data_IF_663519702309
#
_entry.id   IF_663519702309
#
_cell.length_a   1.000
_cell.length_b   1.000
_cell.length_c   1.000
_cell.angle_alpha   90.00
_cell.angle_beta   90.00
_cell.angle_gamma   90.00
#
_symmetry.space_group_name_H-M   'P 1'
#
loop_
_entity.id
_entity.type
_entity.pdbx_description
1 polymer ?
#
# COMPACT_ATOMS: atom_id res chain seq x y z
N UNK A 1 6.15 35.58 -5.37
CA UNK A 1 6.23 34.09 -4.79
C UNK A 1 5.36 34.54 -3.30
N UNK A 2 4.07 33.67 -3.48
CA UNK A 2 3.27 33.48 -2.78
C UNK A 2 3.89 32.22 -2.09
N UNK A 3 4.18 32.06 -0.81
CA UNK A 3 3.82 30.96 0.59
C UNK A 3 2.63 30.49 0.82
N UNK A 4 2.00 29.48 0.56
CA UNK A 4 1.01 28.72 1.06
C UNK A 4 1.00 27.72 2.84
N UNK A 5 0.70 28.96 3.45
CA UNK A 5 0.81 28.50 4.56
C UNK A 5 -0.41 27.20 4.72
N UNK A 6 -0.16 26.27 4.45
CA UNK A 6 -1.54 25.54 5.12
C UNK A 6 -1.53 25.15 6.82
N UNK A 7 -3.16 25.39 6.75
CA UNK A 7 -3.00 25.79 8.12
C UNK A 7 -2.76 23.85 9.10
N UNK A 8 -1.73 23.93 9.85
CA UNK A 8 -1.40 22.83 10.97
C UNK A 8 -2.70 22.12 12.14
N UNK A 9 -3.96 22.78 11.81
CA UNK A 9 -5.00 22.48 12.95
C UNK A 9 -5.54 21.27 12.49
N UNK A 10 -5.83 20.84 11.16
CA UNK A 10 -6.33 19.01 10.97
C UNK A 10 -6.08 17.91 11.66
N UNK A 11 -4.57 17.82 12.07
CA UNK A 11 -4.46 17.00 12.60
C UNK A 11 -4.82 16.70 14.16
N UNK A 12 -5.11 17.30 14.90
CA UNK A 12 -5.22 17.22 16.60
C UNK A 12 -6.97 16.91 16.73
N UNK A 13 -7.78 16.75 16.15
CA UNK A 13 -8.65 16.28 16.19
C UNK A 13 -9.09 14.60 16.61
N UNK A 14 -8.60 13.57 16.08
CA UNK A 14 -8.78 12.37 16.00
C UNK A 14 -7.90 11.81 17.35
N UNK A 15 -7.37 12.55 18.08
CA UNK A 15 -6.43 11.86 19.27
C UNK A 15 -7.41 11.86 20.31
N UNK A 16 -8.35 12.70 20.56
CA UNK A 16 -9.58 12.17 22.06
C UNK A 16 -10.68 12.14 21.99
N UNK A 17 -10.99 10.49 21.40
CA UNK A 17 -12.13 10.24 21.62
C UNK A 17 -11.53 8.73 22.10
N UNK A 18 -10.01 8.56 22.94
CA UNK A 18 -9.71 7.24 23.57
C UNK A 18 -10.20 7.42 25.14
N UNK A 19 -11.16 7.90 25.78
CA UNK A 19 -11.16 7.85 26.98
C UNK A 19 -12.89 7.03 27.54
N UNK A 20 -12.88 5.77 27.41
CA UNK A 20 -13.54 4.73 28.18
C UNK A 20 -13.29 3.00 27.47
N UNK A 21 -12.25 2.57 26.90
CA UNK A 21 -12.09 1.32 27.39
C UNK A 21 -12.68 0.77 28.56
N UNK A 22 -13.53 0.38 28.15
CA UNK A 22 -14.12 -0.78 29.37
C UNK A 22 -12.81 -1.92 29.88
N UNK A 23 -12.92 -2.25 31.24
CA UNK A 23 -12.04 -3.07 31.36
C UNK A 23 -12.62 -4.52 31.49
N UNK A 24 -12.73 -4.78 30.59
CA UNK A 24 -12.94 -6.47 29.99
C UNK A 24 -12.02 -6.55 28.95
N UNK A 25 -11.06 -7.01 29.72
CA UNK A 25 -9.51 -7.61 28.97
C UNK A 25 -9.95 -8.98 28.29
N UNK A 26 -11.33 -9.11 27.91
CA UNK A 26 -11.69 -10.86 27.46
C UNK A 26 -11.12 -10.56 25.37
N UNK A 27 -10.57 -10.99 25.07
CA UNK A 27 -9.26 -11.61 24.07
C UNK A 27 -10.25 -10.80 23.04
N UNK A 28 -9.53 -9.71 22.91
CA UNK A 28 -9.13 -8.69 20.99
C UNK A 28 -8.31 -9.27 20.63
N UNK A 29 -8.25 -10.49 20.19
CA UNK A 29 -7.52 -11.17 19.25
C UNK A 29 -8.53 -11.50 18.30
N UNK A 30 -7.57 -11.10 16.88
CA UNK A 30 -8.39 -11.44 15.54
C UNK A 30 -8.98 -12.83 15.55
N UNK A 31 -10.17 -13.12 15.29
CA UNK A 31 -10.30 -14.80 14.86
C UNK A 31 -10.63 -14.82 13.26
N UNK A 32 -9.48 -14.30 12.50
CA UNK A 32 -9.46 -14.59 11.07
C UNK A 32 -9.15 -16.13 10.99
N UNK A 33 -10.27 -17.16 9.92
CA UNK A 33 -10.49 -17.77 9.73
C UNK A 33 -10.97 -17.70 7.87
N UNK A 34 -10.40 -18.85 7.73
CA UNK A 34 -10.85 -18.99 5.89
C UNK A 34 -12.10 -18.71 5.36
N UNK A 35 -12.09 -17.42 4.48
CA UNK A 35 -13.54 -17.06 4.04
C UNK A 35 -13.65 -15.17 4.50
N UNK A 36 -12.70 -15.25 5.76
CA UNK A 36 -13.07 -14.00 6.34
C UNK A 36 -12.37 -13.14 5.37
N UNK A 37 -13.37 -11.54 4.99
CA UNK A 37 -12.63 -10.58 3.78
C UNK A 37 -11.93 -9.72 4.62
N UNK A 38 -11.25 -8.71 4.44
CA UNK A 38 -10.77 -7.94 4.39
C UNK A 38 -10.94 -6.72 3.48
N UNK A 39 -11.64 -5.61 4.19
CA UNK A 39 -11.63 -4.36 3.41
C UNK A 39 -10.17 -3.09 3.41
N UNK A 40 -9.49 -2.25 3.33
CA UNK A 40 -8.71 -1.78 3.28
C UNK A 40 -8.63 -0.66 2.76
N UNK A 41 -7.84 0.90 3.02
CA UNK A 41 -7.67 1.54 2.48
C UNK A 41 -6.46 2.22 3.15
N UNK A 42 -5.17 2.55 2.00
CA UNK A 42 -4.01 2.32 2.52
C UNK A 42 -3.85 4.30 1.32
N UNK A 43 -2.83 5.09 2.35
CA UNK A 43 -2.42 5.95 1.89
C UNK A 43 -0.74 6.52 2.13
N UNK A 44 -0.49 6.53 1.31
CA UNK A 44 1.08 6.50 1.05
C UNK A 44 1.65 7.91 0.18
N UNK A 45 3.08 8.01 0.17
CA UNK A 45 3.75 9.38 -0.45
C UNK A 45 5.12 8.76 -1.19
N UNK A 46 4.83 8.57 -2.43
CA UNK A 46 5.61 7.94 -3.37
C UNK A 46 7.24 8.66 -3.62
N UNK A 47 8.01 8.32 -3.73
CA UNK A 47 9.43 8.88 -3.74
C UNK A 47 10.34 8.12 -4.31
N UNK A 48 11.19 8.93 -5.50
CA UNK A 48 11.92 7.79 -6.62
C UNK A 48 12.72 7.08 -5.98
N UNK A 49 13.62 6.18 -6.20
CA UNK A 49 14.31 5.60 -5.78
C UNK A 49 15.11 5.03 -7.26
N UNK A 50 16.49 5.52 -7.15
CA UNK A 50 17.50 5.07 -8.02
C UNK A 50 18.08 3.64 -7.95
N UNK A 51 17.70 2.50 -8.23
CA UNK A 51 18.18 1.29 -8.17
C UNK A 51 19.26 1.17 -9.32
N UNK A 52 18.92 2.02 -10.42
CA UNK A 52 20.29 2.01 -11.42
C UNK A 52 20.35 3.95 -11.80
N UNK A 53 21.55 3.73 -12.45
CA UNK A 53 22.57 5.14 -12.61
C UNK A 53 21.19 5.66 -14.33
N UNK A 54 20.84 5.04 -14.51
CA UNK A 54 19.77 5.44 -15.75
C UNK A 54 18.59 6.52 -15.51
N UNK A 55 17.99 5.61 -14.30
CA UNK A 55 16.68 6.96 -13.95
C UNK A 55 17.44 8.07 -13.70
N UNK A 56 17.26 9.49 -14.35
CA UNK A 56 17.17 11.00 -13.78
C UNK A 56 15.95 11.25 -13.02
N UNK A 57 14.75 11.17 -13.90
CA UNK A 57 13.52 11.76 -13.29
C UNK A 57 13.00 11.11 -11.67
N UNK A 58 12.56 12.37 -11.22
CA UNK A 58 12.51 12.54 -10.06
C UNK A 58 10.74 12.28 -10.09
N UNK A 59 9.92 11.44 -9.38
CA UNK A 59 8.57 11.42 -9.48
C UNK A 59 8.66 11.49 -7.69
N UNK A 60 7.60 11.61 -7.47
CA UNK A 60 7.00 12.01 -5.58
C UNK A 60 5.34 12.50 -6.52
N UNK A 61 4.94 12.05 -4.93
CA UNK A 61 3.49 12.04 -5.16
C UNK A 61 2.53 11.21 -3.77
N UNK A 62 1.51 11.91 -3.16
CA UNK A 62 0.53 11.00 -3.03
C UNK A 62 -0.12 10.08 -3.60
N UNK A 63 -0.68 8.76 -2.42
CA UNK A 63 -1.32 7.45 -3.66
C UNK A 63 -2.04 7.15 -2.60
N UNK A 64 -3.50 6.49 -3.21
CA UNK A 64 -4.11 6.57 -2.32
C UNK A 64 -4.48 4.53 -2.51
N UNK A 65 -5.57 4.29 -2.27
CA UNK A 65 -4.68 2.33 -2.71
C UNK A 65 -6.05 1.70 -1.68
N UNK A 66 -7.39 1.77 -2.13
CA UNK A 66 -8.30 1.12 -1.58
C UNK A 66 -8.53 -0.18 -1.98
N UNK A 67 -8.31 -1.27 -1.29
CA UNK A 67 -8.18 -2.89 -1.37
C UNK A 67 -9.21 -3.44 -0.59
N UNK A 68 -9.03 -4.89 -1.07
CA UNK A 68 -10.17 -5.80 -0.68
C UNK A 68 -9.70 -6.99 -1.30
N UNK A 69 -9.66 -8.09 -0.19
CA UNK A 69 -9.16 -9.65 -0.06
C UNK A 69 -9.48 -10.45 1.09
N UNK A 70 -9.18 -12.02 0.71
CA UNK A 70 -10.14 -13.14 1.41
C UNK A 70 -9.15 -13.89 1.80
N UNK A 71 -8.88 -14.20 3.33
CA UNK A 71 -8.31 -15.38 3.69
C UNK A 71 -8.55 -16.57 3.25
N UNK A 72 -7.49 -17.15 2.19
CA UNK A 72 -7.39 -18.46 1.23
C UNK A 72 -7.32 -19.68 2.55
N UNK A 73 -6.53 -19.58 3.47
CA UNK A 73 -5.41 -20.30 4.37
C UNK A 73 -5.87 -20.54 5.61
N UNK A 74 -6.18 -21.63 6.16
CA UNK A 74 -5.69 -21.96 8.09
C UNK A 74 -3.83 -21.01 7.98
N UNK A 75 -3.76 -21.12 9.35
CA UNK A 75 -2.57 -20.74 9.69
C UNK A 75 -1.40 -21.96 9.00
N UNK A 76 -0.41 -21.87 8.30
CA UNK A 76 0.59 -22.34 7.65
C UNK A 76 1.98 -22.18 7.84
N UNK A 77 2.69 -22.95 8.00
CA UNK A 77 3.94 -22.88 8.56
C UNK A 77 3.95 -23.23 9.69
N UNK A 78 5.70 -23.58 10.49
CA UNK A 78 6.06 -23.33 11.71
C UNK A 78 6.33 -22.48 12.38
N UNK A 79 6.06 -22.29 13.66
CA UNK A 79 6.60 -21.50 14.44
C UNK A 79 6.67 -19.65 14.30
N UNK A 80 7.42 -19.24 14.38
CA UNK A 80 7.29 -17.66 14.25
C UNK A 80 7.52 -17.43 12.55
N UNK A 81 7.45 -18.29 11.72
CA UNK A 81 7.10 -17.98 10.44
C UNK A 81 5.45 -17.98 10.10
N UNK A 82 4.47 -18.85 11.04
CA UNK A 82 3.33 -19.03 11.19
C UNK A 82 2.68 -18.26 10.34
N UNK A 83 1.66 -18.34 9.77
CA UNK A 83 0.47 -17.12 9.11
C UNK A 83 -0.61 -17.92 7.87
N UNK A 84 -1.24 -17.04 7.67
CA UNK A 84 -2.20 -16.77 6.65
C UNK A 84 -1.88 -16.12 5.21
N UNK A 85 -2.24 -17.07 4.22
CA UNK A 85 -2.57 -16.14 2.60
C UNK A 85 -4.08 -15.61 2.39
N UNK A 86 -3.41 -14.69 2.17
CA UNK A 86 -4.65 -13.59 1.38
C UNK A 86 -4.55 -13.02 -0.23
N UNK A 87 -5.74 -13.77 -0.90
CA UNK A 87 -5.80 -12.82 -2.25
C UNK A 87 -6.78 -11.93 -1.99
N UNK A 88 -6.57 -11.04 -2.93
CA UNK A 88 -7.38 -9.89 -3.30
C UNK A 88 -7.00 -8.83 -4.30
N UNK A 89 -7.43 -7.65 -4.39
CA UNK A 89 -7.28 -6.41 -5.56
C UNK A 89 -7.37 -5.00 -4.78
N UNK A 90 -6.11 -4.43 -5.50
CA UNK A 90 -5.99 -3.16 -5.21
C UNK A 90 -6.58 -2.35 -6.11
N UNK A 91 -6.63 -1.18 -5.91
CA UNK A 91 -7.18 0.17 -7.12
C UNK A 91 -5.74 0.58 -6.60
N UNK A 92 -4.76 1.23 -7.37
CA UNK A 92 -3.84 2.33 -7.15
C UNK A 92 -4.29 3.28 -7.46
N UNK A 93 -4.05 4.42 -7.18
CA UNK A 93 -4.48 6.26 -7.52
C UNK A 93 -3.27 6.58 -7.07
N UNK A 94 -2.35 7.13 -8.23
CA UNK A 94 -1.32 8.21 -7.71
C UNK A 94 -1.10 9.42 -8.44
N UNK A 95 -1.15 10.65 -7.80
CA UNK A 95 -1.38 11.69 -8.36
C UNK A 95 0.36 12.45 -8.10
N UNK A 96 1.09 12.29 -8.89
CA UNK A 96 2.29 13.12 -9.73
C UNK A 96 2.13 14.13 -8.92
N UNK A 97 3.06 14.86 -8.36
CA UNK A 97 3.63 16.09 -8.39
C UNK A 97 4.62 17.12 -9.08
N UNK A 98 5.97 15.47 -9.22
CA UNK A 98 6.79 16.02 -9.87
C UNK A 98 6.94 14.43 -11.31
N UNK A 99 7.62 14.78 -12.28
CA UNK A 99 8.14 16.24 -12.52
C UNK A 99 7.24 17.03 -12.83
N UNK A 100 6.18 16.64 -13.20
CA UNK A 100 4.57 17.76 -13.28
C UNK A 100 3.25 17.01 -12.79
N UNK A 101 2.56 17.86 -12.86
CA UNK A 101 1.57 17.49 -12.02
C UNK A 101 0.37 16.93 -12.96
N UNK A 102 0.47 15.17 -12.76
CA UNK A 102 -0.46 14.23 -13.38
C UNK A 102 -0.72 13.39 -12.58
N UNK A 103 -1.72 12.20 -13.24
CA UNK A 103 -2.44 11.42 -12.17
C UNK A 103 -2.00 9.81 -12.85
N UNK A 104 -2.09 8.77 -12.45
CA UNK A 104 -1.43 7.26 -12.66
C UNK A 104 -2.83 6.64 -11.68
N UNK A 105 -3.49 5.77 -12.14
CA UNK A 105 -4.75 4.61 -11.89
C UNK A 105 -3.92 3.29 -12.57
N UNK A 106 -4.01 2.06 -11.79
CA UNK A 106 -3.92 0.89 -11.91
C UNK A 106 -4.85 0.08 -10.88
N UNK A 107 -5.13 -1.33 -11.34
CA UNK A 107 -6.15 -2.01 -10.78
C UNK A 107 -4.70 -3.15 -10.76
N UNK A 108 -4.76 -3.97 -9.57
CA UNK A 108 -3.47 -4.50 -8.95
C UNK A 108 -4.04 -6.17 -8.35
N UNK A 109 -4.25 -7.05 -8.71
CA UNK A 109 -4.42 -8.72 -8.00
C UNK A 109 -3.22 -8.85 -7.41
N UNK A 110 -3.38 -9.04 -5.49
CA UNK A 110 -2.96 -8.95 -4.72
C UNK A 110 -2.31 -10.07 -3.90
N UNK A 111 -1.48 -10.62 -3.49
CA UNK A 111 -1.30 -11.46 -2.49
C UNK A 111 -0.55 -11.02 -1.37
N UNK A 112 -1.31 -11.23 -0.21
CA UNK A 112 -0.59 -10.83 1.03
C UNK A 112 -0.48 -12.06 2.05
N UNK A 113 0.80 -11.94 2.63
CA UNK A 113 0.66 -13.30 3.67
C UNK A 113 1.13 -12.57 5.16
N UNK A 114 0.16 -12.72 5.52
CA UNK A 114 0.32 -12.31 7.37
C UNK A 114 0.47 -13.13 8.83
N UNK A 115 1.37 -12.63 8.98
CA UNK A 115 2.15 -13.60 10.09
C UNK A 115 1.17 -13.81 10.98
N UNK A 116 1.43 -14.70 11.93
CA UNK A 116 0.36 -14.77 12.93
C UNK A 116 0.86 -13.87 14.09
N UNK A 117 1.94 -13.51 14.51
CA UNK A 117 2.57 -12.55 15.48
C UNK A 117 2.43 -12.57 16.60
N UNK A 118 1.97 -11.29 17.33
CA UNK A 118 2.28 -11.26 18.54
C UNK A 118 0.97 -10.44 18.64
N UNK A 119 0.04 -11.53 19.25
CA UNK A 119 -1.68 -11.40 19.70
C UNK A 119 -1.86 -10.23 18.91
N UNK A 120 -1.95 -9.26 19.06
CA UNK A 120 -2.41 -7.82 18.37
C UNK A 120 -1.45 -7.26 17.10
N UNK A 121 -0.62 -7.30 16.99
CA UNK A 121 0.39 -7.16 16.28
C UNK A 121 1.03 -8.24 15.70
N UNK A 122 0.27 -8.15 14.10
CA UNK A 122 0.82 -8.85 12.66
C UNK A 122 1.29 -8.49 11.80
N UNK A 123 3.20 -8.91 11.57
CA UNK A 123 3.77 -8.49 10.15
C UNK A 123 3.04 -9.13 9.36
N UNK A 124 3.22 -8.52 7.79
CA UNK A 124 2.85 -9.03 6.86
C UNK A 124 3.90 -8.70 5.77
N UNK A 125 3.88 -9.66 4.62
CA UNK A 125 4.53 -9.21 3.41
C UNK A 125 3.29 -9.16 2.28
N UNK A 126 3.51 -8.04 1.33
CA UNK A 126 2.94 -8.45 0.30
C UNK A 126 3.20 -7.99 -1.24
N UNK A 127 2.79 -8.84 -2.13
CA UNK A 127 3.19 -8.47 -3.40
C UNK A 127 1.98 -8.30 -4.78
N UNK A 128 1.54 -7.49 -5.40
CA UNK A 128 0.65 -7.18 -6.02
C UNK A 128 1.42 -6.63 -7.51
N UNK A 129 0.42 -6.70 -8.58
CA UNK A 129 1.03 -6.28 -10.17
C UNK A 129 -0.32 -6.19 -10.51
N UNK A 130 -0.13 -5.51 -12.05
CA UNK A 130 -1.11 -5.37 -12.59
C UNK A 130 -1.37 -3.32 -13.49
N UNK A 131 -2.13 -3.83 -14.09
CA UNK A 131 -2.34 -2.54 -15.51
C UNK A 131 -2.73 -1.58 -14.62
N UNK A 132 -1.65 -0.70 -15.24
CA UNK A 132 -1.41 1.02 -14.92
C UNK A 132 -1.66 1.89 -15.88
N UNK A 133 -2.38 3.06 -15.90
CA UNK A 133 -2.73 4.14 -16.85
C UNK A 133 -2.06 5.15 -16.09
N UNK A 134 -1.23 6.10 -17.09
CA UNK A 134 -0.30 7.15 -16.71
C UNK A 134 -0.56 7.96 -17.22
N UNK A 135 -0.65 9.65 -17.31
CA UNK A 135 -0.20 10.46 -18.14
C UNK A 135 1.42 10.75 -17.90
N UNK A 136 2.28 10.44 -17.18
CA UNK A 136 3.83 10.50 -17.19
C UNK A 136 4.68 10.15 -18.55
N UNK A 137 3.78 9.51 -19.67
CA UNK A 137 3.89 9.42 -20.89
C UNK A 137 4.35 10.73 -22.14
N UNK A 138 5.88 11.05 -21.98
CA UNK A 138 6.16 12.15 -22.93
C UNK A 138 6.46 13.17 -21.86
N UNK A 139 6.33 12.92 -20.49
CA UNK A 139 6.77 13.98 -19.84
C UNK A 139 8.24 13.72 -18.98
N UNK A 140 8.28 12.32 -19.08
CA UNK A 140 9.45 11.89 -18.65
C UNK A 140 10.44 10.92 -19.86
N UNK A 141 11.54 10.83 -19.55
CA UNK A 141 12.25 9.99 -20.84
C UNK A 141 12.25 8.42 -20.98
N UNK A 142 11.84 8.16 -19.48
CA UNK A 142 11.82 6.55 -18.97
C UNK A 142 10.29 6.32 -19.68
N UNK A 143 9.31 6.58 -19.76
CA UNK A 143 8.52 6.14 -20.16
C UNK A 143 7.66 6.65 -21.73
N UNK A 144 7.87 5.70 -22.60
CA UNK A 144 6.55 5.91 -24.10
C UNK A 144 5.52 5.99 -24.11
N UNK A 145 4.80 4.90 -23.07
CA UNK A 145 3.27 5.17 -23.10
C UNK A 145 2.36 5.36 -22.29
N UNK A 146 1.08 5.62 -21.73
CA UNK A 146 0.50 6.30 -21.07
C UNK A 146 -0.16 4.70 -20.43
N UNK A 147 -0.18 3.31 -21.34
CA UNK A 147 -0.67 1.92 -20.91
C UNK A 147 0.95 1.01 -19.98
N UNK A 148 0.76 1.21 -19.05
CA UNK A 148 2.15 0.38 -17.88
C UNK A 148 1.60 -0.64 -17.13
N UNK A 149 2.02 -1.27 -16.52
CA UNK A 149 2.04 -2.14 -15.76
C UNK A 149 2.88 -1.76 -14.65
N UNK A 150 2.50 -2.21 -13.45
CA UNK A 150 3.15 -1.62 -12.28
C UNK A 150 3.05 -3.28 -11.41
N UNK A 151 4.25 -3.42 -10.50
CA UNK A 151 4.69 -4.12 -9.96
C UNK A 151 4.79 -3.65 -8.93
N UNK A 152 4.40 -4.07 -7.25
CA UNK A 152 4.88 -4.17 -6.16
C UNK A 152 4.75 -5.18 -5.42
N UNK A 153 5.95 -4.82 -4.37
CA UNK A 153 6.86 -5.93 -3.46
C UNK A 153 6.73 -4.58 -1.85
N UNK A 154 6.40 -5.56 -0.99
CA UNK A 154 6.91 -5.04 0.17
C UNK A 154 6.25 -6.00 1.48
N UNK A 155 6.03 -4.58 2.35
CA UNK A 155 5.53 -5.47 4.33
C UNK A 155 5.48 -4.58 4.83
N UNK A 156 4.96 -4.70 5.56
CA UNK A 156 4.50 -4.04 7.63
C UNK A 156 3.95 -4.66 8.58
N UNK A 157 3.04 -3.95 9.39
CA UNK A 157 2.74 -4.42 10.55
C UNK A 157 1.25 -3.81 10.85
N UNK A 158 0.13 -4.89 10.83
CA UNK A 158 -1.06 -4.81 11.14
C UNK A 158 -1.33 -4.99 12.87
N UNK A 159 -1.62 -3.46 13.60
CA UNK A 159 -2.11 -3.66 14.70
C UNK A 159 -3.35 -3.50 14.87
N UNK A 160 -4.05 -4.93 15.27
CA UNK A 160 -5.26 -4.81 15.46
C UNK A 160 -5.62 -4.04 17.00
N UNK A 161 -6.65 -3.29 16.88
CA UNK A 161 -7.29 -2.16 18.08
C UNK A 161 -8.74 -2.73 17.94
N UNK A 162 -8.97 -3.67 17.33
CA UNK A 162 -10.27 -4.30 17.90
C UNK A 162 -10.04 -5.97 17.04
N UNK A 163 -11.45 -7.15 17.25
CA UNK A 163 -11.13 -8.18 16.86
C UNK A 163 -11.47 -7.98 15.62
N UNK A 164 -11.56 -7.01 14.46
CA UNK A 164 -12.08 -6.45 13.57
C UNK A 164 -11.00 -5.39 12.73
N UNK A 165 -10.93 -4.53 13.65
CA UNK A 165 -10.25 -3.59 12.72
C UNK A 165 -8.68 -3.56 13.28
N UNK A 166 -8.19 -3.33 12.24
CA UNK A 166 -6.31 -3.52 12.10
C UNK A 166 -6.33 -1.84 11.68
N UNK A 167 -5.03 -1.16 12.62
CA UNK A 167 -4.05 0.14 11.61
C UNK A 167 -2.81 -0.75 10.76
N UNK A 168 -2.44 -0.36 10.10
CA UNK A 168 -1.42 -0.61 9.16
C UNK A 168 0.05 0.63 9.23
N UNK A 169 0.83 -0.23 9.10
CA UNK A 169 1.87 0.71 8.59
C UNK A 169 2.80 -0.53 7.96
N UNK A 170 3.24 0.31 6.62
CA UNK A 170 4.34 -0.40 5.73
C UNK A 170 4.90 0.61 4.57
N UNK A 171 5.72 -0.11 4.07
CA UNK A 171 6.48 0.41 3.08
C UNK A 171 6.34 -0.90 1.67
N UNK A 172 6.20 -0.32 0.53
CA UNK A 172 6.63 -1.03 -0.57
C UNK A 172 7.25 0.03 -1.62
N UNK A 173 8.05 -1.14 -2.43
CA UNK A 173 8.53 -1.29 -3.46
C UNK A 173 7.55 -0.94 -4.73
N UNK A 174 7.54 0.29 -5.72
CA UNK A 174 6.94 -0.16 -6.88
C UNK A 174 7.76 0.25 -8.07
N UNK A 175 7.29 -0.36 -9.07
CA UNK A 175 8.19 -0.54 -10.47
C UNK A 175 7.16 -0.54 -11.26
N UNK A 176 7.31 0.49 -12.10
CA UNK A 176 6.20 0.70 -13.37
C UNK A 176 6.88 0.95 -14.39
N UNK A 177 6.01 -0.12 -15.56
CA UNK A 177 7.38 -0.16 -17.01
C UNK A 177 6.13 -0.47 -17.99
N UNK A 178 6.44 -0.23 -19.09
CA UNK A 178 5.40 -0.52 -19.74
C UNK A 178 5.59 -2.04 -20.80
N UNK A 179 6.21 -3.20 -19.96
CA UNK A 179 6.65 -4.14 -20.46
C UNK A 179 7.62 -4.43 -21.81
N UNK A 180 8.18 -3.10 -22.43
CA UNK A 180 9.00 -2.80 -23.98
C UNK A 180 7.92 -3.74 -24.91
N UNK A 181 6.55 -2.64 -24.83
CA UNK A 181 5.79 -2.68 -25.99
C UNK A 181 6.11 -1.60 -26.42
N UNK A 182 7.03 -0.71 -26.24
CA UNK A 182 7.51 0.65 -26.73
C UNK A 182 9.09 1.29 -25.99
N UNK A 183 9.43 1.96 -26.86
CA UNK A 183 10.72 2.13 -26.97
C UNK A 183 10.59 3.78 -26.18
N UNK A 184 11.18 4.35 -25.40
CA UNK A 184 12.01 3.86 -24.22
C UNK A 184 10.93 3.56 -23.63
N UNK A 185 11.56 2.24 -22.92
CA UNK A 185 10.98 1.56 -21.68
C UNK A 185 12.28 1.51 -20.70
N UNK A 186 12.49 2.20 -19.91
CA UNK A 186 13.53 2.21 -18.48
C UNK A 186 12.95 1.54 -17.30
N UNK A 187 11.70 2.44 -17.47
CA UNK A 187 10.86 2.07 -15.95
C UNK A 187 11.37 2.61 -14.86
N UNK A 188 9.92 2.99 -14.52
CA UNK A 188 10.24 3.52 -12.63
C UNK A 188 10.48 3.36 -11.95
N UNK A 189 11.22 3.36 -10.54
CA UNK A 189 11.52 2.69 -9.63
C UNK A 189 10.89 4.09 -8.31
N UNK A 190 10.37 3.63 -7.81
CA UNK A 190 9.60 4.04 -5.81
C UNK A 190 9.55 3.20 -4.99
N UNK A 191 9.86 4.08 -4.02
CA UNK A 191 9.79 3.98 -2.52
C UNK A 191 8.13 4.27 -1.72
N UNK A 192 7.52 3.75 -1.45
CA UNK A 192 6.01 3.94 -0.70
C UNK A 192 6.22 3.28 1.01
N UNK A 193 6.81 4.50 1.72
CA UNK A 193 5.79 4.41 2.92
C UNK A 193 4.69 4.94 3.05
N UNK A 194 3.46 3.99 3.68
CA UNK A 194 2.01 3.97 3.66
C UNK A 194 1.70 3.70 5.06
N UNK A 195 0.48 4.44 5.37
CA UNK A 195 -0.29 3.77 6.39
C UNK A 195 -1.96 3.79 5.72
N UNK A 196 -2.53 2.94 6.93
CA UNK A 196 -3.88 2.81 6.52
C UNK A 196 -4.62 1.92 7.57
N UNK A 197 -5.69 1.54 7.17
CA UNK A 197 -6.44 0.58 7.86
C UNK A 197 -7.11 -0.52 6.93
N UNK A 198 -7.75 -1.38 7.89
CA UNK A 198 -8.37 -2.67 7.80
C UNK A 198 -9.30 -2.87 8.37
N UNK A 199 -10.76 -3.62 7.82
CA UNK A 199 -11.31 -4.03 8.33
C UNK A 199 -12.25 -5.13 8.43
N UNK A 200 -12.11 -6.70 9.05
CA UNK A 200 -12.16 -7.52 8.77
C UNK A 200 -13.58 -8.20 9.06
N UNK A 201 -14.23 -9.21 8.43
CA UNK A 201 -15.91 -9.76 8.23
C UNK A 201 -15.70 -10.95 7.82
#
# INVERSE_FOLDING_TARGET
>A
MKVYLFPATALLGILLCVTSIPSQAEEILPRLTVGTQEIGLSVGYLLSNRLTSEHSTKQSGPAFMPSWAMILTDPIGPGWIRGQILLGAEIVYIQFERPELTHGVGFTPKIKYLFEGWQRIRPYLEFAGGPFYTDLAGQVPEESSRFNFILTAGGGISWFVTSQLSLNVGYRFHHISNAGTRYPNIGLNSSLPYGGFSFYF
#
